data_IF_454610880572
#
_entry.id   IF_454610880572
#
_cell.length_a   1.000
_cell.length_b   1.000
_cell.length_c   1.000
_cell.angle_alpha   90.00
_cell.angle_beta   90.00
_cell.angle_gamma   90.00
#
_symmetry.space_group_name_H-M   'P 1'
#
loop_
_entity.id
_entity.type
_entity.pdbx_description
1 polymer ?
#
# COMPACT_ATOMS: atom_id res chain seq x y z
N UNK A 1 -35.87 15.75 62.77
CA UNK A 1 -36.47 15.14 64.25
C UNK A 1 -35.99 13.90 64.59
N UNK A 2 -35.38 13.75 66.04
CA UNK A 2 -35.32 12.88 66.98
C UNK A 2 -35.24 11.85 66.94
N UNK A 3 -35.38 10.71 67.25
CA UNK A 3 -35.21 10.11 68.12
C UNK A 3 -34.83 8.12 67.91
N UNK A 4 -33.66 7.60 68.24
CA UNK A 4 -33.85 7.31 70.25
C UNK A 4 -34.73 6.23 70.15
N UNK A 5 -34.15 5.13 71.06
CA UNK A 5 -33.53 4.69 71.73
C UNK A 5 -33.63 3.43 71.50
N UNK A 6 -32.47 2.11 72.62
CA UNK A 6 -32.42 0.97 72.58
C UNK A 6 -33.19 0.05 74.04
N UNK A 7 -32.72 -1.06 73.70
CA UNK A 7 -33.47 -2.40 74.53
C UNK A 7 -34.55 -3.42 74.58
N UNK A 8 -33.92 -4.70 74.33
CA UNK A 8 -33.67 -5.45 75.33
C UNK A 8 -34.07 -6.28 75.25
N UNK A 9 -33.29 -7.93 75.71
CA UNK A 9 -33.88 -9.05 75.87
C UNK A 9 -34.58 -9.80 74.56
N UNK A 10 -34.30 -10.82 74.49
CA UNK A 10 -33.94 -12.53 75.07
C UNK A 10 -34.15 -13.59 74.37
N UNK A 11 -33.28 -14.62 74.36
CA UNK A 11 -33.26 -16.12 74.18
C UNK A 11 -34.04 -16.63 72.82
N UNK A 12 -33.21 -17.33 72.55
CA UNK A 12 -33.87 -18.77 71.76
C UNK A 12 -33.54 -18.95 70.54
N UNK A 13 -32.56 -20.09 70.24
CA UNK A 13 -32.48 -20.81 69.13
C UNK A 13 -31.94 -20.91 68.34
N UNK A 14 -30.55 -21.77 68.49
CA UNK A 14 -29.38 -22.24 67.18
C UNK A 14 -30.13 -22.32 66.25
N UNK A 15 -29.70 -22.64 64.63
CA UNK A 15 -28.81 -23.68 63.94
C UNK A 15 -27.14 -23.17 63.97
N UNK A 16 -26.37 -23.90 63.93
CA UNK A 16 -25.31 -24.06 63.21
C UNK A 16 -24.96 -23.61 61.81
N UNK A 17 -23.68 -22.74 61.45
CA UNK A 17 -23.38 -22.07 60.28
C UNK A 17 -22.11 -22.75 60.71
N UNK A 18 -21.26 -23.45 59.30
CA UNK A 18 -19.86 -24.53 59.10
C UNK A 18 -19.22 -23.66 59.23
N UNK A 19 -18.27 -24.21 59.20
CA UNK A 19 -16.33 -23.36 59.95
C UNK A 19 -16.03 -22.82 58.50
N UNK A 20 -15.80 -21.55 58.70
CA UNK A 20 -14.58 -21.19 57.46
C UNK A 20 -12.75 -21.35 57.12
N UNK A 21 -12.89 -22.11 56.26
CA UNK A 21 -11.55 -22.64 55.92
C UNK A 21 -10.42 -21.24 56.16
N UNK A 22 -9.57 -20.80 56.73
CA UNK A 22 -8.60 -19.89 56.86
C UNK A 22 -8.06 -19.24 55.49
N UNK A 23 -7.50 -18.90 54.77
CA UNK A 23 -6.96 -18.11 53.26
C UNK A 23 -5.47 -18.91 53.72
N UNK A 24 -5.63 -19.88 52.54
CA UNK A 24 -4.73 -20.16 51.80
C UNK A 24 -3.71 -19.62 50.83
N UNK A 25 -2.36 -18.85 51.39
CA UNK A 25 -1.57 -18.46 50.84
C UNK A 25 -1.20 -19.38 49.46
N UNK A 26 -1.63 -18.30 48.34
CA UNK A 26 -1.67 -18.90 47.03
C UNK A 26 0.38 -18.36 46.63
N UNK A 27 1.28 -19.46 46.18
CA UNK A 27 2.21 -19.20 45.93
C UNK A 27 2.58 -17.99 44.74
N UNK A 28 3.38 -17.44 44.25
CA UNK A 28 3.93 -16.40 43.83
C UNK A 28 4.21 -17.37 41.95
N UNK A 29 3.01 -17.16 40.84
CA UNK A 29 3.83 -17.95 39.79
C UNK A 29 4.84 -17.31 38.94
N UNK A 30 5.75 -18.06 38.75
CA UNK A 30 6.80 -18.10 38.12
C UNK A 30 6.09 -16.60 36.48
N UNK A 31 7.78 -16.02 36.68
CA UNK A 31 7.87 -15.67 35.04
C UNK A 31 7.79 -16.74 34.06
N UNK A 32 7.21 -16.34 33.21
CA UNK A 32 7.25 -17.44 31.62
C UNK A 32 8.42 -16.91 31.13
N UNK A 33 9.33 -18.15 30.84
CA UNK A 33 10.72 -17.91 29.35
C UNK A 33 10.18 -16.96 28.42
N UNK A 34 11.18 -15.96 28.23
CA UNK A 34 11.07 -15.50 26.74
C UNK A 34 11.67 -17.09 26.16
N UNK A 35 10.69 -16.77 24.84
CA UNK A 35 10.87 -17.39 23.89
C UNK A 35 12.34 -17.42 22.83
N UNK A 36 12.39 -18.19 23.05
CA UNK A 36 14.31 -18.51 22.45
C UNK A 36 14.31 -18.45 20.94
N UNK A 37 15.29 -17.26 20.41
CA UNK A 37 15.35 -16.86 19.08
C UNK A 37 15.16 -18.52 18.19
N UNK A 38 14.81 -18.34 17.12
CA UNK A 38 14.44 -18.94 15.34
C UNK A 38 16.01 -19.09 14.85
N UNK A 39 16.59 -19.35 14.72
CA UNK A 39 18.02 -19.49 13.74
C UNK A 39 17.79 -18.31 12.77
N UNK A 40 18.83 -17.31 12.65
CA UNK A 40 19.19 -16.79 11.26
C UNK A 40 18.97 -17.77 10.07
N UNK A 41 18.02 -18.16 8.76
CA UNK A 41 18.58 -18.64 7.48
C UNK A 41 19.75 -17.61 6.82
N UNK A 42 20.56 -18.34 6.62
CA UNK A 42 21.68 -17.58 5.21
C UNK A 42 21.07 -17.28 4.50
N UNK A 43 21.51 -16.23 4.11
CA UNK A 43 21.54 -16.20 2.56
C UNK A 43 22.36 -16.15 1.95
N UNK A 44 21.40 -16.42 0.63
CA UNK A 44 21.89 -17.11 -0.36
C UNK A 44 23.01 -16.52 -0.89
N UNK A 45 24.03 -16.96 -1.77
CA UNK A 45 25.13 -16.40 -2.48
C UNK A 45 24.46 -15.20 -3.70
N UNK A 46 25.09 -14.09 -3.80
CA UNK A 46 24.84 -13.39 -4.81
C UNK A 46 25.20 -13.59 -5.88
N UNK A 47 24.39 -14.26 -6.65
CA UNK A 47 25.20 -14.44 -8.27
C UNK A 47 25.93 -13.62 -9.15
N UNK A 48 27.05 -13.92 -9.60
CA UNK A 48 28.03 -12.90 -10.17
C UNK A 48 27.78 -12.64 -11.43
N UNK A 49 27.75 -11.08 -11.46
CA UNK A 49 27.54 -10.09 -12.68
C UNK A 49 28.19 -11.17 -14.38
N UNK A 50 27.02 -11.14 -14.98
CA UNK A 50 27.77 -11.40 -16.00
C UNK A 50 28.19 -10.59 -17.42
N UNK A 51 29.29 -10.42 -17.74
CA UNK A 51 30.01 -9.47 -18.59
C UNK A 51 29.34 -8.95 -19.90
N UNK A 52 29.63 -7.46 -19.65
CA UNK A 52 28.68 -6.67 -20.99
C UNK A 52 29.42 -7.30 -22.05
N UNK A 53 28.56 -7.24 -23.23
CA UNK A 53 29.45 -7.66 -24.88
C UNK A 53 29.41 -6.08 -25.13
N UNK A 54 30.53 -6.22 -25.93
CA UNK A 54 31.01 -4.80 -26.60
C UNK A 54 30.44 -5.01 -27.96
N UNK A 55 30.15 -3.26 -28.38
CA UNK A 55 30.33 -3.20 -29.54
C UNK A 55 31.18 -3.39 -30.32
N UNK A 56 31.56 -3.35 -31.81
CA UNK A 56 30.67 -2.92 -33.45
C UNK A 56 30.79 -3.93 -34.39
N UNK A 57 30.48 -3.41 -35.41
CA UNK A 57 30.11 -2.70 -36.34
C UNK A 57 29.11 -3.43 -37.51
N UNK A 58 27.98 -2.14 -37.97
CA UNK A 58 27.72 -2.37 -39.24
C UNK A 58 28.13 -1.70 -40.61
N UNK A 59 27.71 -2.48 -41.82
CA UNK A 59 27.85 -2.80 -43.04
C UNK A 59 27.39 -3.92 -43.71
N UNK A 60 26.44 -3.77 -44.72
CA UNK A 60 26.09 -3.10 -45.99
C UNK A 60 25.09 -4.24 -47.26
N UNK A 61 24.54 -3.47 -47.88
CA UNK A 61 23.73 -4.18 -48.67
C UNK A 61 24.19 -4.92 -49.53
N UNK A 62 23.66 -6.04 -50.03
CA UNK A 62 23.27 -6.28 -51.89
C UNK A 62 22.98 -7.70 -52.15
N UNK A 63 22.23 -7.87 -52.94
CA UNK A 63 21.63 -8.88 -53.93
C UNK A 63 21.79 -10.61 -53.87
N UNK A 64 20.52 -11.53 -54.31
CA UNK A 64 19.75 -12.42 -55.03
C UNK A 64 21.32 -12.99 -55.36
N UNK A 65 21.35 -14.65 -55.52
CA UNK A 65 21.21 -15.39 -56.54
C UNK A 65 20.56 -16.91 -55.82
N UNK A 66 19.66 -17.54 -56.93
CA UNK A 66 19.32 -18.96 -56.72
C UNK A 66 20.20 -20.43 -56.19
N UNK A 67 19.78 -21.64 -55.90
CA UNK A 67 19.52 -22.31 -56.39
C UNK A 67 19.52 -23.46 -56.05
N UNK A 68 18.92 -24.71 -55.30
CA UNK A 68 18.57 -26.27 -55.61
C UNK A 68 19.62 -27.06 -54.65
N UNK A 69 19.18 -27.04 -53.91
CA UNK A 69 18.89 -29.05 -53.34
C UNK A 69 18.09 -29.85 -52.24
N UNK A 70 17.30 -30.04 -52.64
CA UNK A 70 15.98 -31.24 -51.06
C UNK A 70 17.23 -32.30 -51.17
N UNK A 71 17.71 -32.21 -49.60
CA UNK A 71 16.77 -34.02 -49.07
C UNK A 71 16.23 -33.48 -47.38
N UNK A 72 15.26 -34.31 -47.63
CA UNK A 72 14.48 -34.57 -46.67
C UNK A 72 15.60 -35.13 -45.19
N UNK A 73 15.11 -34.92 -44.18
CA UNK A 73 14.97 -35.78 -42.86
C UNK A 73 14.06 -35.12 -41.45
N UNK A 74 13.20 -35.54 -41.26
CA UNK A 74 12.46 -35.98 -39.68
C UNK A 74 11.64 -34.50 -39.49
N UNK A 75 10.39 -33.98 -38.77
CA UNK A 75 10.39 -32.91 -38.06
C UNK A 75 10.81 -32.67 -36.55
N UNK A 76 11.00 -32.33 -36.46
CA UNK A 76 11.38 -32.15 -34.39
C UNK A 76 10.45 -31.00 -34.45
N UNK A 77 9.65 -31.48 -33.35
CA UNK A 77 8.87 -30.96 -33.02
C UNK A 77 9.38 -29.50 -32.13
N UNK A 78 9.53 -28.47 -33.08
CA UNK A 78 9.88 -27.20 -31.95
C UNK A 78 8.65 -26.65 -30.62
N UNK A 79 9.32 -26.49 -29.60
CA UNK A 79 8.42 -25.89 -28.67
C UNK A 79 7.84 -24.72 -28.78
N UNK A 80 6.76 -24.72 -28.59
CA UNK A 80 5.77 -23.52 -29.04
C UNK A 80 5.91 -21.92 -28.89
N UNK A 81 6.88 -21.37 -29.67
CA UNK A 81 7.24 -19.96 -29.72
C UNK A 81 6.16 -19.15 -28.80
N UNK A 82 6.07 -18.83 -27.48
CA UNK A 82 5.11 -18.15 -26.76
C UNK A 82 5.41 -16.86 -27.51
N UNK A 83 4.78 -16.67 -28.68
CA UNK A 83 4.08 -15.07 -29.02
C UNK A 83 4.50 -14.13 -27.76
N UNK A 84 5.74 -14.13 -27.50
CA UNK A 84 5.65 -12.37 -26.25
C UNK A 84 4.73 -11.65 -27.24
N UNK A 85 3.83 -11.30 -26.82
CA UNK A 85 2.96 -9.82 -27.45
C UNK A 85 3.92 -8.75 -27.35
N UNK A 86 3.60 -8.30 -28.78
CA UNK A 86 4.40 -7.02 -28.96
C UNK A 86 4.48 -5.55 -27.80
N UNK A 87 5.47 -5.63 -26.88
CA UNK A 87 5.56 -4.51 -25.73
C UNK A 87 5.16 -3.38 -26.71
N UNK A 88 4.24 -2.51 -26.59
CA UNK A 88 4.47 -1.32 -27.03
C UNK A 88 5.40 -0.90 -26.31
N UNK A 89 6.25 0.19 -26.87
CA UNK A 89 7.73 0.75 -26.85
C UNK A 89 7.29 1.60 -25.63
N UNK A 90 7.85 1.50 -24.63
CA UNK A 90 7.16 2.24 -23.30
C UNK A 90 7.61 3.87 -23.32
N UNK A 91 6.38 4.79 -23.87
CA UNK A 91 6.20 6.10 -24.00
C UNK A 91 7.54 6.83 -22.76
N UNK A 92 8.49 7.54 -23.22
CA UNK A 92 9.15 8.25 -22.33
C UNK A 92 8.05 9.62 -21.64
N UNK A 93 8.55 9.40 -20.34
CA UNK A 93 7.53 11.06 -19.85
C UNK A 93 8.33 12.35 -20.37
N UNK A 94 7.39 12.91 -20.56
CA UNK A 94 7.76 14.43 -20.92
C UNK A 94 6.53 15.33 -19.97
N UNK A 95 6.45 16.74 -20.84
CA UNK A 95 5.69 17.67 -20.12
C UNK A 95 4.70 17.25 -20.40
N UNK A 96 3.68 16.51 -20.73
CA UNK A 96 2.30 16.03 -20.83
C UNK A 96 2.08 15.46 -19.60
N UNK A 97 3.10 14.74 -18.79
CA UNK A 97 2.77 13.55 -17.62
C UNK A 97 2.71 15.16 -16.34
N UNK A 98 1.16 14.35 -15.98
CA UNK A 98 0.71 15.23 -14.55
C UNK A 98 1.05 14.15 -13.61
N UNK A 99 0.63 14.79 -11.87
CA UNK A 99 0.63 13.81 -11.03
C UNK A 99 -0.66 13.67 -9.99
N UNK A 100 -1.22 13.25 -9.38
CA UNK A 100 -1.95 12.91 -7.89
C UNK A 100 -1.09 13.05 -6.81
N UNK A 101 -1.51 13.64 -5.94
CA UNK A 101 -0.62 13.56 -4.42
C UNK A 101 0.69 14.22 -4.90
N UNK A 102 1.78 13.64 -4.29
CA UNK A 102 3.08 14.43 -4.04
C UNK A 102 4.28 13.65 -4.13
N UNK A 103 5.30 13.93 -5.31
CA UNK A 103 5.98 13.02 -5.94
C UNK A 103 7.06 14.34 -6.69
N UNK A 104 8.48 14.17 -6.57
CA UNK A 104 9.35 14.72 -7.37
C UNK A 104 9.58 13.84 -8.62
N UNK A 105 9.40 14.39 -9.92
CA UNK A 105 9.07 13.86 -11.03
C UNK A 105 10.34 14.55 -11.85
N UNK A 106 11.53 14.02 -12.06
CA UNK A 106 12.62 14.51 -13.26
C UNK A 106 12.43 13.72 -14.66
N UNK A 107 11.75 14.83 -15.38
CA UNK A 107 11.06 14.02 -16.56
C UNK A 107 12.81 13.89 -17.55
N UNK A 108 13.60 14.79 -17.70
CA UNK A 108 14.62 14.42 -18.62
C UNK A 108 15.63 13.71 -17.85
N UNK A 109 15.82 13.19 -16.69
CA UNK A 109 16.28 12.37 -15.96
C UNK A 109 15.75 10.77 -16.18
N UNK A 110 14.19 11.14 -16.25
CA UNK A 110 13.54 9.66 -15.99
C UNK A 110 13.25 8.71 -14.62
N UNK A 111 13.49 9.97 -13.82
CA UNK A 111 13.60 9.53 -12.79
C UNK A 111 12.55 10.27 -11.39
N UNK A 112 12.06 9.11 -10.54
CA UNK A 112 11.73 9.93 -9.19
C UNK A 112 12.61 9.83 -8.48
N UNK A 113 12.03 11.07 -7.22
CA UNK A 113 13.19 11.07 -6.17
C UNK A 113 11.96 10.72 -4.93
N UNK A 114 12.38 9.67 -4.09
CA UNK A 114 11.98 9.86 -2.80
C UNK A 114 12.45 9.85 -0.96
N UNK A 115 12.29 9.18 0.02
CA UNK A 115 13.15 8.83 0.99
C UNK A 115 13.27 7.96 1.35
N UNK A 116 14.33 7.70 1.98
CA UNK A 116 14.73 6.51 3.17
C UNK A 116 15.41 6.97 4.12
N UNK A 117 15.10 5.78 5.25
CA UNK A 117 15.74 6.01 6.33
C UNK A 117 16.64 4.83 6.70
N UNK A 118 17.55 5.88 7.13
CA UNK A 118 18.66 4.82 7.37
C UNK A 118 19.08 4.87 9.07
N UNK A 119 19.42 3.84 9.27
CA UNK A 119 19.42 3.26 11.28
C UNK A 119 20.74 3.92 11.43
N UNK A 120 20.81 5.05 12.49
CA UNK A 120 21.51 5.62 12.84
C UNK A 120 22.71 4.95 14.31
N UNK A 121 21.51 4.15 14.88
CA UNK A 121 22.12 3.33 16.06
C UNK A 121 22.48 2.11 15.23
N UNK A 122 24.00 1.51 14.68
CA UNK A 122 25.04 0.78 14.54
C UNK A 122 25.47 0.01 16.23
N UNK A 123 25.48 -1.36 16.39
CA UNK A 123 25.87 -1.70 17.53
C UNK A 123 27.13 -1.54 18.16
N UNK A 124 28.57 -0.72 16.81
CA UNK A 124 29.76 -0.31 17.39
C UNK A 124 29.89 1.26 17.11
N UNK A 125 28.71 2.27 17.07
CA UNK A 125 28.96 3.36 17.31
C UNK A 125 28.10 4.40 18.17
N UNK A 126 29.09 5.59 18.24
CA UNK A 126 28.20 6.05 19.88
C UNK A 126 26.30 6.57 19.13
N UNK A 127 25.77 6.70 20.25
CA UNK A 127 24.52 7.36 19.87
C UNK A 127 24.48 8.71 19.63
N UNK A 128 24.16 9.10 18.25
CA UNK A 128 23.68 10.28 18.19
C UNK A 128 22.36 10.85 18.75
N UNK A 129 21.91 12.19 19.58
CA UNK A 129 21.09 12.69 20.11
C UNK A 129 20.31 13.82 19.41
N UNK A 130 18.99 13.99 19.24
CA UNK A 130 18.43 15.23 19.30
C UNK A 130 18.46 16.30 19.91
N UNK A 131 19.23 17.59 19.25
CA UNK A 131 19.69 18.75 20.14
C UNK A 131 18.56 19.07 20.78
N UNK A 132 17.57 19.00 20.38
CA UNK A 132 15.69 20.15 20.83
C UNK A 132 15.27 19.03 21.47
N UNK A 133 14.73 17.48 21.46
CA UNK A 133 14.10 16.80 22.19
C UNK A 133 15.40 15.95 23.39
N UNK A 134 16.32 16.19 23.24
CA UNK A 134 17.06 15.46 23.90
C UNK A 134 17.43 14.22 23.52
N UNK A 135 16.40 13.38 22.78
CA UNK A 135 16.21 11.72 22.61
C UNK A 135 16.77 11.35 21.46
N UNK A 136 17.27 9.95 21.61
CA UNK A 136 18.50 9.38 20.80
C UNK A 136 17.77 9.30 19.25
N UNK A 137 18.69 9.47 18.33
CA UNK A 137 17.79 9.52 16.67
C UNK A 137 18.11 8.00 16.26
N UNK A 138 17.40 7.82 16.15
CA UNK A 138 17.23 5.93 15.28
C UNK A 138 17.44 6.10 14.28
N UNK A 139 16.82 7.22 13.37
CA UNK A 139 16.84 7.37 11.96
C UNK A 139 17.18 8.22 11.26
N UNK A 140 17.83 8.11 10.14
CA UNK A 140 18.29 9.63 9.45
C UNK A 140 17.73 9.07 7.76
N UNK A 141 16.66 10.45 7.23
CA UNK A 141 16.49 10.90 6.68
C UNK A 141 16.94 11.10 5.07
N UNK A 142 17.16 10.36 4.48
CA UNK A 142 17.93 10.29 2.95
C UNK A 142 16.96 10.42 1.87
N UNK A 143 17.56 11.19 0.82
CA UNK A 143 16.50 11.05 -0.55
C UNK A 143 17.41 9.92 -1.35
N UNK A 144 16.63 9.12 -2.23
CA UNK A 144 16.85 8.22 -3.22
C UNK A 144 16.44 8.96 -4.61
N UNK A 145 17.25 9.03 -5.52
CA UNK A 145 16.62 8.93 -6.87
C UNK A 145 16.42 7.64 -7.38
N UNK A 146 15.36 7.10 -7.93
CA UNK A 146 14.45 6.10 -8.47
C UNK A 146 14.64 6.01 -10.28
N UNK A 147 15.59 5.25 -10.79
CA UNK A 147 15.20 5.32 -12.41
C UNK A 147 13.24 4.89 -12.67
N UNK A 148 12.95 5.30 -13.50
CA UNK A 148 11.21 4.74 -14.21
C UNK A 148 11.53 3.30 -14.97
N UNK A 149 12.67 3.31 -15.60
CA UNK A 149 12.51 1.77 -15.87
C UNK A 149 13.14 0.68 -14.99
N UNK A 150 13.18 0.92 -14.22
CA UNK A 150 13.91 0.22 -12.23
C UNK A 150 11.99 -0.12 -11.43
N UNK A 151 11.59 0.43 -12.14
CA UNK A 151 10.05 0.29 -11.18
C UNK A 151 9.09 -0.57 -11.76
N UNK A 152 9.32 -2.29 -11.52
CA UNK A 152 8.63 -3.12 -11.72
C UNK A 152 7.10 -3.26 -12.06
N UNK A 153 6.53 -3.63 -12.86
CA UNK A 153 5.10 -4.03 -13.61
C UNK A 153 4.67 -4.85 -12.22
N UNK A 154 3.38 -4.48 -12.29
CA UNK A 154 2.61 -5.81 -11.01
C UNK A 154 1.87 -5.26 -9.98
N UNK A 155 1.12 -5.90 -9.85
CA UNK A 155 0.96 -5.55 -7.89
C UNK A 155 1.69 -5.44 -7.39
N UNK A 156 1.13 -4.11 -6.37
CA UNK A 156 2.61 -3.89 -5.54
C UNK A 156 2.21 -5.18 -4.04
N UNK A 157 3.11 -5.52 -3.41
CA UNK A 157 3.00 -6.68 -2.59
C UNK A 157 3.56 -5.53 -0.63
N UNK A 158 2.42 -6.23 -0.23
CA UNK A 158 2.87 -5.59 0.99
C UNK A 158 4.29 -5.62 1.96
N UNK A 159 5.03 -4.69 2.15
CA UNK A 159 5.79 -4.63 2.85
C UNK A 159 5.85 -3.83 4.08
N UNK A 160 5.24 -3.73 5.20
CA UNK A 160 4.60 -2.48 6.12
C UNK A 160 5.42 -1.95 6.20
N UNK A 161 6.93 -2.51 6.98
CA UNK A 161 8.05 -1.60 6.75
C UNK A 161 9.28 -1.06 6.07
N UNK A 162 8.36 -1.06 4.74
CA UNK A 162 9.17 -0.34 3.70
C UNK A 162 9.33 1.36 3.29
N UNK A 163 10.34 2.11 3.46
CA UNK A 163 10.13 3.06 3.44
C UNK A 163 9.31 4.02 1.99
N UNK A 164 8.94 3.13 1.37
CA UNK A 164 7.96 3.16 -0.10
C UNK A 164 7.89 1.86 -0.19
N UNK A 165 6.59 2.37 -1.28
CA UNK A 165 6.15 1.01 -1.66
C UNK A 165 5.43 1.61 -3.54
N UNK A 166 5.84 0.94 -4.35
CA UNK A 166 5.93 1.24 -5.61
C UNK A 166 5.38 0.48 -6.89
N UNK A 167 4.56 0.78 -7.93
CA UNK A 167 4.31 -0.38 -8.89
C UNK A 167 4.26 0.52 -10.22
N UNK A 168 4.42 -0.08 -10.68
CA UNK A 168 3.78 0.32 -12.54
C UNK A 168 2.80 0.01 -13.45
N UNK A 169 1.89 0.43 -14.34
CA UNK A 169 0.65 -0.25 -14.81
C UNK A 169 0.87 0.26 -16.19
N UNK A 170 0.95 0.06 -17.45
CA UNK A 170 1.63 0.60 -18.70
C UNK A 170 3.04 1.52 -18.44
N UNK A 171 2.64 2.70 -18.41
CA UNK A 171 3.44 4.31 -18.17
C UNK A 171 2.65 4.84 -17.00
N UNK A 172 1.93 4.26 -16.26
CA UNK A 172 1.13 5.18 -14.64
C UNK A 172 2.40 4.38 -13.91
N UNK A 173 2.91 5.20 -12.93
CA UNK A 173 3.82 4.89 -11.65
C UNK A 173 2.92 5.30 -10.81
N UNK A 174 2.85 4.61 -9.68
CA UNK A 174 1.82 4.70 -8.11
C UNK A 174 2.37 4.55 -7.36
N UNK A 175 2.33 4.85 -6.10
CA UNK A 175 2.83 4.32 -4.75
C UNK A 175 3.01 5.45 -3.42
N UNK A 176 3.32 4.97 -2.75
CA UNK A 176 3.52 5.63 -1.36
C UNK A 176 5.08 5.82 -1.07
N UNK A 177 5.50 6.60 -0.14
CA UNK A 177 6.44 6.81 0.84
C UNK A 177 6.47 7.57 2.20
N UNK A 178 7.50 7.42 2.91
CA UNK A 178 7.17 7.71 4.11
C UNK A 178 8.01 9.20 3.85
N UNK A 179 7.98 10.37 4.80
CA UNK A 179 8.19 11.32 4.84
C UNK A 179 8.35 11.94 6.52
N UNK A 180 9.06 12.75 7.35
CA UNK A 180 8.69 13.15 8.31
C UNK A 180 9.19 15.22 8.10
N UNK A 181 9.15 15.43 9.10
CA UNK A 181 8.94 17.16 9.02
C UNK A 181 10.62 17.49 9.12
N UNK A 182 11.24 16.58 10.29
CA UNK A 182 12.67 16.40 10.16
C UNK A 182 13.41 16.08 9.28
N UNK A 183 14.59 15.96 9.36
CA UNK A 183 15.68 15.15 8.81
C UNK A 183 16.40 13.67 9.37
N UNK A 184 15.71 13.84 10.83
CA UNK A 184 16.01 12.77 11.67
C UNK A 184 14.34 12.20 12.15
N UNK A 185 14.70 10.50 12.85
CA UNK A 185 13.35 10.47 13.44
C UNK A 185 13.93 9.53 14.85
N UNK A 186 13.23 10.27 15.94
CA UNK A 186 13.58 9.55 17.25
C UNK A 186 12.39 8.95 17.47
N UNK A 187 11.24 8.67 16.74
CA UNK A 187 10.33 7.75 16.95
C UNK A 187 9.44 7.57 15.87
N UNK A 188 9.66 6.40 15.30
CA UNK A 188 8.67 6.06 14.18
C UNK A 188 7.45 6.49 13.97
N UNK A 189 6.90 6.73 14.91
CA UNK A 189 6.03 7.57 15.28
C UNK A 189 5.74 8.87 14.26
N UNK A 190 6.93 9.44 14.02
CA UNK A 190 7.01 10.49 13.50
C UNK A 190 7.17 10.88 11.78
N UNK A 191 6.74 9.33 11.56
CA UNK A 191 6.65 9.05 9.90
C UNK A 191 5.01 9.42 9.72
N UNK A 192 4.83 10.13 8.59
CA UNK A 192 3.89 9.94 7.99
C UNK A 192 4.09 9.77 6.05
N UNK A 193 2.85 9.28 5.62
CA UNK A 193 2.86 8.99 4.62
C UNK A 193 2.39 9.68 3.23
N UNK A 194 2.91 9.69 2.03
CA UNK A 194 2.83 10.95 0.75
C UNK A 194 2.61 10.08 -0.50
N UNK A 195 1.40 10.07 -1.18
CA UNK A 195 1.18 8.81 -1.77
C UNK A 195 0.89 10.05 -3.32
N UNK A 196 1.32 9.06 -4.42
CA UNK A 196 1.40 9.55 -5.46
C UNK A 196 0.64 8.60 -7.04
N UNK A 197 0.21 9.30 -8.00
CA UNK A 197 -0.11 8.75 -9.31
C UNK A 197 0.54 9.78 -10.06
N UNK A 198 1.06 9.31 -11.23
CA UNK A 198 2.07 9.90 -12.35
C UNK A 198 1.62 9.30 -13.55
N UNK A 199 0.92 9.67 -14.48
CA UNK A 199 0.01 9.41 -15.69
C UNK A 199 0.02 10.34 -16.80
N UNK A 200 0.13 10.29 -18.14
CA UNK A 200 -0.28 10.78 -19.22
C UNK A 200 -1.08 11.75 -19.40
N UNK A 201 -1.34 13.76 -18.83
CA UNK A 201 -2.61 14.03 -18.63
C UNK A 201 -3.38 14.05 -20.69
N UNK A 202 -2.25 13.61 -21.55
CA UNK A 202 -3.23 13.56 -22.72
C UNK A 202 -3.89 12.24 -23.37
N UNK A 203 -3.78 10.79 -22.22
CA UNK A 203 -4.28 10.28 -22.19
C UNK A 203 -5.82 10.08 -21.08
N UNK A 204 -6.01 11.34 -20.45
CA UNK A 204 -7.34 11.41 -19.85
C UNK A 204 -8.53 11.56 -20.96
N UNK A 205 -9.50 10.71 -20.20
CA UNK A 205 -10.80 10.51 -21.49
C UNK A 205 -11.68 11.70 -21.09
N UNK A 206 -11.95 12.41 -21.89
CA UNK A 206 -13.05 13.45 -21.48
C UNK A 206 -14.20 13.09 -21.66
N UNK A 207 -14.61 12.01 -22.89
CA UNK A 207 -16.04 11.55 -23.54
C UNK A 207 -16.48 10.41 -22.40
N UNK A 208 -16.01 10.20 -21.45
CA UNK A 208 -16.92 9.02 -21.16
C UNK A 208 -18.17 9.16 -20.86
N UNK A 209 -18.69 8.19 -21.39
CA UNK A 209 -20.26 7.87 -21.42
C UNK A 209 -21.12 7.99 -20.02
N UNK A 210 -22.09 8.59 -20.02
CA UNK A 210 -22.67 8.88 -19.17
C UNK A 210 -23.68 7.17 -18.51
N UNK A 211 -23.70 6.32 -19.88
CA UNK A 211 -24.39 4.80 -19.88
C UNK A 211 -23.46 3.74 -19.47
N UNK A 212 -21.90 4.53 -19.22
CA UNK A 212 -20.96 2.84 -18.89
C UNK A 212 -21.11 2.12 -18.35
N UNK A 213 -20.65 0.70 -19.12
CA UNK A 213 -20.99 -0.39 -18.31
C UNK A 213 -19.23 -1.11 -18.69
N UNK A 214 -19.04 -1.31 -17.43
CA UNK A 214 -17.74 -1.87 -17.81
C UNK A 214 -16.66 -2.17 -16.37
N UNK A 215 -15.93 -3.05 -15.91
CA UNK A 215 -15.36 -3.94 -14.69
C UNK A 215 -13.70 -2.83 -14.64
N UNK A 216 -13.64 -2.48 -13.46
CA UNK A 216 -12.11 -2.42 -13.64
C UNK A 216 -11.75 -3.23 -11.89
N UNK A 217 -10.59 -3.47 -12.13
CA UNK A 217 -10.15 -4.45 -11.43
C UNK A 217 -8.38 -4.44 -11.22
N UNK A 218 -7.79 -4.22 -9.62
CA UNK A 218 -6.49 -4.19 -9.65
C UNK A 218 -6.32 -4.91 -8.43
N UNK A 219 -5.18 -6.30 -8.34
CA UNK A 219 -4.62 -6.48 -7.16
C UNK A 219 -3.44 -5.72 -6.46
N UNK A 220 -3.23 -5.24 -5.28
CA UNK A 220 -2.75 -4.29 -4.64
C UNK A 220 -3.08 -2.97 -5.75
N UNK A 221 -4.23 -2.73 -5.82
CA UNK A 221 -4.17 -1.54 -6.98
C UNK A 221 -4.52 0.23 -5.93
N UNK A 222 -4.94 -0.47 -4.92
CA UNK A 222 -5.50 0.61 -3.65
C UNK A 222 -4.26 0.66 -2.87
N UNK A 223 -3.75 1.99 -2.49
CA UNK A 223 -2.58 1.99 -1.42
C UNK A 223 -3.19 2.94 -0.09
N UNK A 224 -3.24 2.86 1.12
CA UNK A 224 -3.97 3.73 1.90
C UNK A 224 -3.38 3.56 3.48
N UNK A 225 -3.59 4.53 4.16
CA UNK A 225 -3.12 4.58 5.29
C UNK A 225 -3.90 5.90 6.33
N UNK A 226 -3.32 5.99 7.74
CA UNK A 226 -3.84 7.61 8.40
C UNK A 226 -3.16 8.72 7.70
N UNK A 227 -3.68 9.83 8.04
CA UNK A 227 -3.41 11.12 7.36
C UNK A 227 -2.50 11.07 8.20
N UNK A 228 -1.68 12.70 7.81
CA UNK A 228 -0.45 13.12 9.35
C UNK A 228 -1.47 13.76 10.63
N UNK A 229 -0.88 13.18 11.41
CA UNK A 229 -1.19 13.94 12.84
C UNK A 229 -2.15 13.14 13.83
N UNK A 230 -2.32 11.70 13.06
CA UNK A 230 -2.92 10.64 13.66
C UNK A 230 -1.60 9.75 14.37
N UNK A 231 -1.82 9.95 15.57
CA UNK A 231 -0.45 8.92 16.17
C UNK A 231 -0.38 7.46 16.62
N UNK A 232 -1.32 6.78 16.10
CA UNK A 232 -1.70 5.57 16.44
C UNK A 232 -0.58 4.49 14.87
N UNK A 233 0.54 4.41 15.86
CA UNK A 233 1.46 3.32 14.95
C UNK A 233 1.26 2.74 13.73
N UNK A 234 0.29 1.67 13.96
CA UNK A 234 -0.36 0.67 13.60
C UNK A 234 -1.22 1.22 12.12
N UNK A 235 -2.01 2.43 12.32
CA UNK A 235 -3.00 3.05 11.71
C UNK A 235 -2.03 4.23 10.32
N UNK A 236 -0.72 4.19 10.91
CA UNK A 236 0.09 5.00 10.18
C UNK A 236 0.52 4.02 8.68
N UNK A 237 0.89 2.61 9.42
CA UNK A 237 1.65 1.73 8.31
C UNK A 237 0.58 1.56 6.86
N UNK A 238 1.28 1.44 5.62
CA UNK A 238 0.64 2.15 4.80
C UNK A 238 0.06 0.27 4.68
N UNK A 239 -1.35 0.13 4.55
CA UNK A 239 -2.26 -0.88 3.64
C UNK A 239 -2.32 -0.94 2.47
N UNK A 240 -2.27 -2.17 1.68
CA UNK A 240 -2.95 -2.59 0.32
C UNK A 240 -3.86 -2.80 0.62
N UNK A 241 -5.05 -3.05 -0.58
CA UNK A 241 -6.25 -3.55 -1.00
C UNK A 241 -6.03 -3.64 -2.54
N UNK A 242 -6.98 -4.78 -2.99
CA UNK A 242 -7.23 -5.14 -3.83
C UNK A 242 -8.68 -4.63 -4.13
N UNK A 243 -8.64 -4.11 -5.41
CA UNK A 243 -10.21 -2.85 -5.69
C UNK A 243 -10.43 -3.91 -7.02
N UNK A 244 -12.09 -3.98 -6.99
CA UNK A 244 -12.86 -4.38 -7.73
C UNK A 244 -14.10 -3.09 -7.63
N UNK A 245 -14.26 -3.06 -9.35
CA UNK A 245 -15.63 -1.81 -9.56
C UNK A 245 -16.10 -2.19 -10.57
N UNK A 246 -17.44 -2.58 -10.62
CA UNK A 246 -18.70 -2.67 -11.39
C UNK A 246 -19.25 -0.78 -11.82
N UNK A 247 -19.14 -0.85 -13.31
CA UNK A 247 -20.24 0.51 -13.41
C UNK A 247 -21.54 -0.39 -14.65
N UNK A 248 -22.33 0.44 -13.89
CA UNK A 248 -23.82 -0.65 -14.70
C UNK A 248 -24.15 0.92 -14.94
N UNK A 249 -24.71 1.26 -16.55
CA UNK A 249 -25.49 2.68 -16.58
C UNK A 249 -25.30 3.87 -15.86
N UNK A 250 -23.59 3.55 -16.11
CA UNK A 250 -22.48 4.76 -15.51
C UNK A 250 -22.90 5.12 -13.90
N UNK A 251 -23.71 3.81 -13.36
CA UNK A 251 -23.35 3.68 -11.74
C UNK A 251 -22.32 3.17 -11.01
N UNK A 252 -21.57 3.22 -10.36
CA UNK A 252 -20.49 2.56 -9.66
C UNK A 252 -21.07 1.74 -8.71
N UNK A 253 -20.61 0.47 -8.57
CA UNK A 253 -20.43 -0.32 -6.86
C UNK A 253 -19.16 -1.12 -7.18
N UNK A 254 -18.79 -1.09 -6.00
CA UNK A 254 -17.61 -1.92 -5.79
C UNK A 254 -16.87 -2.13 -4.45
N UNK A 255 -16.01 -2.94 -4.19
CA UNK A 255 -15.29 -2.82 -3.10
C UNK A 255 -13.42 -2.61 -2.83
N UNK A 256 -13.04 -2.82 -1.84
CA UNK A 256 -12.19 -2.77 -1.33
C UNK A 256 -11.51 -4.42 -0.53
N UNK A 257 -10.99 -5.05 -0.63
CA UNK A 257 -10.82 -5.95 0.13
C UNK A 257 -8.88 -6.05 0.04
N UNK A 258 -8.64 -6.50 1.48
CA UNK A 258 -7.79 -6.94 1.87
C UNK A 258 -7.43 -8.43 1.61
N UNK A 259 -5.65 -8.94 1.14
CA UNK A 259 -5.50 -9.98 0.53
C UNK A 259 -5.64 -11.09 1.57
N UNK A 260 -5.70 -10.94 2.47
CA UNK A 260 -6.02 -12.34 3.61
C UNK A 260 -7.39 -11.83 4.13
N UNK A 261 -8.47 -10.85 3.94
CA UNK A 261 -9.84 -10.56 4.36
C UNK A 261 -10.69 -10.99 3.34
N UNK A 262 -11.92 -11.76 4.67
CA UNK A 262 -13.02 -12.53 3.43
C UNK A 262 -13.57 -11.42 3.38
N UNK A 263 -14.09 -10.16 4.02
CA UNK A 263 -14.67 -8.96 3.88
C UNK A 263 -13.93 -7.96 3.40
N UNK A 264 -14.81 -7.29 2.60
CA UNK A 264 -14.41 -5.95 1.78
C UNK A 264 -13.89 -4.85 3.50
N UNK A 265 -12.98 -4.01 3.13
CA UNK A 265 -12.46 -3.17 4.23
C UNK A 265 -13.26 -1.58 3.82
N UNK A 266 -13.29 -1.74 2.49
CA UNK A 266 -13.99 -0.31 1.54
C UNK A 266 -15.27 -0.86 1.00
N UNK A 267 -16.43 -0.29 0.67
CA UNK A 267 -17.58 -0.19 0.00
C UNK A 267 -17.21 1.39 -1.16
N UNK A 268 -17.54 0.77 -2.27
CA UNK A 268 -17.27 1.77 -3.46
C UNK A 268 -18.49 1.65 -3.97
N UNK A 269 -19.42 3.03 -3.81
CA UNK A 269 -20.52 3.56 -4.44
C UNK A 269 -20.11 5.25 -5.05
N UNK A 270 -21.09 5.02 -6.74
CA UNK A 270 -20.78 6.76 -7.21
C UNK A 270 -21.29 6.71 -8.82
N UNK A 271 -20.33 7.13 -9.70
CA UNK A 271 -20.74 7.05 -10.86
C UNK A 271 -19.54 7.70 -11.68
N UNK A 272 -19.72 8.18 -12.95
CA UNK A 272 -18.26 8.66 -14.01
C UNK A 272 -17.87 9.55 -13.63
N UNK A 273 -18.47 9.95 -12.58
CA UNK A 273 -17.74 12.06 -12.22
C UNK A 273 -16.80 11.62 -10.75
N UNK A 274 -17.54 10.68 -10.09
CA UNK A 274 -16.63 10.84 -8.51
C UNK A 274 -17.14 9.67 -8.15
N UNK A 275 -16.44 8.88 -7.14
CA UNK A 275 -16.64 7.62 -6.28
C UNK A 275 -16.78 8.00 -4.81
N UNK A 276 -17.71 7.35 -3.96
CA UNK A 276 -17.72 7.61 -2.85
C UNK A 276 -16.98 6.49 -2.25
N UNK A 277 -15.69 6.30 -1.26
CA UNK A 277 -15.04 5.54 -0.53
C UNK A 277 -15.54 5.93 0.72
N UNK A 278 -16.27 3.95 1.42
CA UNK A 278 -16.74 4.33 2.32
C UNK A 278 -15.68 3.33 3.10
N UNK A 279 -15.01 3.26 4.46
CA UNK A 279 -14.51 2.42 5.36
C UNK A 279 -16.06 1.19 6.24
N UNK A 280 -15.51 0.14 6.03
CA UNK A 280 -16.61 -0.65 6.39
C UNK A 280 -15.97 -1.08 8.52
N UNK A 281 -16.62 -1.69 9.29
CA UNK A 281 -16.04 -1.88 10.19
C UNK A 281 -14.66 -2.94 10.42
N UNK A 282 -14.71 -3.50 9.57
CA UNK A 282 -13.57 -4.69 9.26
C UNK A 282 -12.04 -3.91 8.80
N UNK A 283 -11.98 -2.07 8.59
CA UNK A 283 -11.42 -1.35 8.00
C UNK A 283 -10.27 -1.90 9.30
N UNK A 284 -8.93 -1.90 9.23
CA UNK A 284 -7.69 -1.97 10.04
C UNK A 284 -7.37 -0.25 10.55
N UNK A 285 -7.44 0.51 9.83
CA UNK A 285 -6.94 1.43 9.91
C UNK A 285 -7.75 2.24 10.69
N UNK A 286 -9.14 1.68 10.35
CA UNK A 286 -10.20 2.69 11.06
C UNK A 286 -10.53 2.39 12.68
N UNK A 287 -10.52 0.73 12.45
CA UNK A 287 -11.00 0.23 14.31
C UNK A 287 -9.48 0.97 14.72
N UNK A 288 -8.47 0.91 14.42
CA UNK A 288 -7.66 1.54 15.18
C UNK A 288 -8.31 3.12 15.53
N UNK A 289 -8.15 4.36 14.89
CA UNK A 289 -8.46 5.12 15.28
C UNK A 289 -9.36 5.32 16.07
N UNK A 290 -10.77 5.02 15.68
CA UNK A 290 -11.87 4.76 16.61
C UNK A 290 -11.35 4.10 17.95
N UNK A 291 -11.03 3.47 18.26
CA UNK A 291 -10.42 2.54 19.85
C UNK A 291 -10.33 3.36 20.22
N UNK A 292 -8.60 4.36 19.86
CA UNK A 292 -8.55 5.47 20.66
C UNK A 292 -9.29 6.31 20.99
N UNK A 293 -9.97 7.18 19.86
CA UNK A 293 -10.69 7.71 20.03
C UNK A 293 -11.99 7.36 21.06
N UNK A 294 -12.41 6.26 21.48
CA UNK A 294 -13.47 6.17 22.59
C UNK A 294 -14.92 5.80 21.32
N UNK A 295 -14.81 5.85 20.12
CA UNK A 295 -16.02 5.76 19.74
C UNK A 295 -16.30 4.32 18.79
N UNK A 296 -17.50 4.28 19.07
CA UNK A 296 -17.96 3.13 18.25
C UNK A 296 -18.39 3.26 16.96
N UNK A 297 -18.16 2.29 16.25
CA UNK A 297 -18.26 2.57 14.10
C UNK A 297 -19.72 2.59 14.35
N UNK A 298 -20.05 3.22 13.07
CA UNK A 298 -21.25 3.69 12.55
C UNK A 298 -21.09 3.61 10.99
N UNK A 299 -22.32 3.38 10.31
CA UNK A 299 -22.15 3.13 8.91
C UNK A 299 -22.01 4.63 7.88
N UNK A 300 -21.06 4.78 7.19
CA UNK A 300 -20.89 5.64 6.47
C UNK A 300 -19.97 7.08 7.01
N UNK A 301 -19.30 6.82 8.15
CA UNK A 301 -18.69 7.46 8.76
C UNK A 301 -16.74 7.26 7.57
N UNK A 302 -16.47 8.27 8.00
CA UNK A 302 -14.94 8.56 7.41
C UNK A 302 -15.21 8.52 6.41
N UNK A 303 -16.26 8.56 5.39
CA UNK A 303 -16.46 8.23 4.15
C UNK A 303 -15.96 9.53 3.29
N UNK A 304 -15.06 9.21 2.35
CA UNK A 304 -13.98 10.03 1.21
C UNK A 304 -14.97 10.07 -0.31
N UNK A 305 -15.37 11.48 -0.71
CA UNK A 305 -15.41 11.74 -2.06
C UNK A 305 -14.10 11.79 -3.08
N UNK A 306 -13.93 10.43 -4.02
CA UNK A 306 -12.75 10.29 -4.59
C UNK A 306 -13.05 11.00 -6.06
N UNK A 307 -12.38 11.62 -6.54
CA UNK A 307 -12.35 12.67 -8.05
C UNK A 307 -11.65 11.76 -8.91
N UNK A 308 -12.65 11.12 -9.97
CA UNK A 308 -11.88 9.90 -10.79
C UNK A 308 -11.47 10.37 -11.99
N UNK A 309 -10.46 9.77 -12.41
CA UNK A 309 -9.49 9.97 -14.17
C UNK A 309 -9.71 8.46 -14.41
N UNK A 310 -11.13 8.64 -16.18
CA UNK A 310 -10.13 7.43 -17.24
C UNK A 310 -9.53 7.65 -17.65
N UNK A 311 -8.60 6.49 -17.83
CA UNK A 311 -7.57 7.12 -18.63
C UNK A 311 -7.19 6.12 -20.07
N UNK A 312 -7.16 6.41 -20.93
CA UNK A 312 -7.12 5.79 -22.34
C UNK A 312 -5.66 4.63 -22.47
N UNK A 313 -5.53 3.67 -23.26
CA UNK A 313 -4.13 3.02 -22.94
C UNK A 313 -3.12 3.92 -24.09
N UNK A 314 -3.87 4.62 -25.02
CA UNK A 314 -3.23 5.58 -25.64
C UNK A 314 -3.65 6.57 -26.45
N UNK A 315 -3.46 7.85 -26.60
CA UNK A 315 -3.99 9.05 -26.78
C UNK A 315 -4.88 9.05 -27.89
N UNK A 316 -6.48 8.85 -26.98
CA UNK A 316 -7.24 8.70 -28.13
C UNK A 316 -8.07 7.17 -28.64
N UNK A 317 -7.07 6.49 -28.10
CA UNK A 317 -8.37 5.45 -27.88
C UNK A 317 -9.36 4.91 -27.78
N UNK A 318 -9.99 5.81 -26.62
CA UNK A 318 -11.35 5.58 -25.74
C UNK A 318 -11.64 4.65 -25.42
N UNK A 319 -10.67 3.83 -24.73
CA UNK A 319 -10.71 2.28 -24.33
C UNK A 319 -11.44 2.46 -22.72
N UNK A 320 -10.87 3.36 -22.30
CA UNK A 320 -10.54 3.99 -20.70
C UNK A 320 -10.06 2.66 -20.32
N UNK A 321 -8.48 2.81 -20.45
CA UNK A 321 -7.95 1.58 -19.94
C UNK A 321 -7.97 1.22 -18.65
N UNK A 322 -7.33 2.69 -17.74
CA UNK A 322 -7.48 2.29 -16.59
C UNK A 322 -8.26 3.39 -15.74
N UNK A 323 -8.60 3.72 -14.30
CA UNK A 323 -9.21 4.29 -13.60
C UNK A 323 -9.14 4.68 -12.37
N UNK A 324 -8.43 5.95 -12.03
CA UNK A 324 -7.69 5.90 -11.35
C UNK A 324 -8.34 7.31 -9.94
N UNK A 325 -7.28 7.86 -9.22
CA UNK A 325 -8.20 8.71 -8.14
C UNK A 325 -7.32 9.02 -6.76
N UNK A 326 -7.92 9.65 -6.45
CA UNK A 326 -7.21 9.72 -4.57
C UNK A 326 -8.71 10.26 -3.60
N UNK A 327 -9.20 9.65 -2.76
CA UNK A 327 -9.61 9.48 -1.44
C UNK A 327 -8.96 10.37 -0.73
N UNK A 328 -9.64 11.05 0.17
CA UNK A 328 -9.25 11.65 1.31
C UNK A 328 -9.73 11.76 2.38
N UNK A 329 -10.16 11.63 3.38
CA UNK A 329 -10.97 11.82 4.92
C UNK A 329 -10.31 13.17 5.50
N UNK A 330 -10.78 13.15 6.64
CA UNK A 330 -10.14 13.95 7.87
C UNK A 330 -8.92 12.99 8.34
N UNK A 331 -9.39 11.70 8.49
CA UNK A 331 -8.20 10.31 9.18
C UNK A 331 -7.81 9.83 8.51
N UNK A 332 -7.95 9.61 7.24
CA UNK A 332 -7.19 8.61 6.06
C UNK A 332 -7.36 9.51 4.85
N UNK A 333 -6.35 8.42 4.32
CA UNK A 333 -6.12 9.00 2.79
C UNK A 333 -5.50 7.64 1.72
N UNK A 334 -6.38 7.45 0.33
CA UNK A 334 -5.48 6.35 -0.02
C UNK A 334 -5.70 7.17 -1.73
N UNK A 335 -4.67 6.52 -2.72
CA UNK A 335 -4.40 6.54 -4.17
C UNK A 335 -5.01 5.18 -4.34
N UNK A 336 -5.57 5.41 -5.53
CA UNK A 336 -6.09 3.78 -6.56
C UNK A 336 -5.90 4.29 -7.94
N UNK A 337 -5.75 2.75 -8.20
CA UNK A 337 -5.10 2.76 -9.44
C UNK A 337 -5.97 1.66 -9.93
N UNK A 338 -6.69 1.05 -10.94
CA UNK A 338 -7.46 0.30 -11.43
C UNK A 338 -7.43 -0.10 -12.78
N UNK A 339 -7.74 -1.21 -13.47
CA UNK A 339 -7.14 -1.51 -14.84
C UNK A 339 -8.86 -2.34 -15.47
N UNK A 340 -9.51 -1.71 -16.96
CA UNK A 340 -10.33 -2.74 -17.31
C UNK A 340 -10.09 -3.63 -17.26
N UNK A 341 -11.00 -4.51 -16.98
CA UNK A 341 -11.51 -6.36 -17.74
C UNK A 341 -11.68 -6.55 -18.97
#
# INVERSE_FOLDING_TARGET
PLSGSCGGSGSGGSPSTPNQPKPVLVPKTQNTPLAQNTPQVQNAPQVQNVPQVQNVPQMENNTQSQNNSQIQDQPEVAPPATQIAPSIPEKKIDGSFDKIGTVILDAEKQTITLNKFILVDKPDSPKKYDRVSGKPIIKEKNQIILPLADISTGALTSDQNADYLIGRSGDLFYGVYHDTQSNILVEEADKFSKYFVIYDENRVNSKVSQDLTATYDKKGGVVYGANAGIKEFEARLNKLGDVNIEFKNGKANGNISDENSVKPIFTITGDTKSLVISPTADNPVISVILNERKQSYSQGMEKAVMDIKFIDSAKGAGDQKYLIGEAKSESWQAIMVSEKK
#
